data_IF_569413402848
#
_entry.id   IF_569413402848
#
_cell.length_a   1.000
_cell.length_b   1.000
_cell.length_c   1.000
_cell.angle_alpha   90.00
_cell.angle_beta   90.00
_cell.angle_gamma   90.00
#
_symmetry.space_group_name_H-M   'P 1'
#
loop_
_entity.id
_entity.type
_entity.pdbx_description
1 polymer ?
#
# COMPACT_ATOMS: atom_id res chain seq x y z
N UNK A 1 7.08 -9.06 48.53
CA UNK A 1 6.95 -9.40 47.18
C UNK A 1 5.51 -8.63 46.55
N UNK A 2 5.92 -7.56 46.04
CA UNK A 2 5.06 -7.03 44.98
C UNK A 2 5.33 -8.13 43.76
N UNK A 3 3.86 -8.88 42.76
CA UNK A 3 3.75 -8.56 41.87
C UNK A 3 4.75 -8.63 40.17
N UNK A 4 4.96 -9.98 40.00
CA UNK A 4 5.69 -10.31 38.47
C UNK A 4 4.18 -10.15 37.50
N UNK A 5 3.99 -9.10 37.17
CA UNK A 5 3.69 -9.46 35.53
C UNK A 5 4.21 -7.77 35.35
N UNK A 6 5.49 -7.91 34.13
CA UNK A 6 6.18 -7.43 33.21
C UNK A 6 5.27 -8.26 31.46
N UNK A 7 3.81 -7.78 31.74
CA UNK A 7 3.04 -7.87 30.65
C UNK A 7 3.97 -6.85 29.31
N UNK A 8 4.55 -7.32 28.94
CA UNK A 8 5.26 -6.28 27.78
C UNK A 8 5.81 -7.28 26.48
N UNK A 9 4.85 -7.08 25.41
CA UNK A 9 5.58 -7.60 24.12
C UNK A 9 4.73 -8.77 23.07
N UNK A 10 3.78 -8.49 22.44
CA UNK A 10 4.15 -8.27 21.54
C UNK A 10 3.01 -7.56 20.20
N UNK A 11 3.17 -6.56 20.22
CA UNK A 11 3.17 -5.63 18.83
C UNK A 11 3.88 -5.72 17.71
N UNK A 12 3.87 -7.22 17.03
CA UNK A 12 4.89 -7.76 16.49
C UNK A 12 4.70 -6.26 15.57
N UNK A 13 5.47 -5.73 14.86
CA UNK A 13 5.59 -5.00 13.82
C UNK A 13 5.90 -6.09 12.81
N UNK A 14 4.79 -6.76 12.21
CA UNK A 14 4.86 -7.77 11.14
C UNK A 14 5.68 -7.28 9.59
N UNK A 15 7.12 -7.21 10.25
CA UNK A 15 7.96 -7.01 8.94
C UNK A 15 7.87 -7.95 7.61
N UNK A 16 7.79 -7.98 6.77
CA UNK A 16 7.76 -8.83 5.56
C UNK A 16 8.75 -8.59 4.39
N UNK A 17 9.37 -9.83 3.91
CA UNK A 17 10.01 -10.09 3.00
C UNK A 17 9.56 -9.02 1.65
N UNK A 18 10.18 -8.15 1.13
CA UNK A 18 9.85 -7.54 -0.35
C UNK A 18 11.03 -8.17 -1.22
N UNK A 19 10.60 -9.11 -2.35
CA UNK A 19 11.68 -9.06 -3.44
C UNK A 19 12.29 -8.07 -4.06
N UNK A 20 13.54 -7.98 -4.27
CA UNK A 20 13.84 -6.60 -4.82
C UNK A 20 13.31 -6.14 -6.01
N UNK A 21 12.78 -6.84 -7.13
CA UNK A 21 12.08 -6.29 -8.25
C UNK A 21 10.55 -5.18 -7.38
N UNK A 22 9.74 -5.82 -6.66
CA UNK A 22 8.70 -5.30 -5.98
C UNK A 22 8.96 -4.14 -4.96
N UNK A 23 10.23 -3.66 -4.80
CA UNK A 23 10.77 -3.13 -3.62
C UNK A 23 9.97 -1.15 -4.42
N UNK A 24 10.62 -1.01 -5.71
CA UNK A 24 10.16 0.41 -6.15
C UNK A 24 8.22 0.47 -6.77
N UNK A 25 7.92 -1.29 -6.64
CA UNK A 25 6.14 -0.99 -6.76
C UNK A 25 5.75 -0.65 -5.39
N UNK A 26 6.62 -1.38 -4.25
CA UNK A 26 5.36 -1.07 -2.84
C UNK A 26 6.28 -0.07 -2.22
N UNK A 27 6.98 1.01 -2.70
CA UNK A 27 7.64 2.33 -2.71
C UNK A 27 6.60 3.23 -3.03
N UNK A 28 6.22 2.87 -4.46
CA UNK A 28 5.06 3.93 -4.78
C UNK A 28 4.19 4.00 -4.81
N UNK A 29 3.82 2.40 -4.71
CA UNK A 29 1.96 2.02 -3.82
C UNK A 29 1.91 3.09 -2.09
N UNK A 30 3.18 2.75 -1.42
CA UNK A 30 2.80 3.41 0.00
C UNK A 30 3.03 4.99 -0.34
N UNK A 31 3.36 5.51 -0.62
CA UNK A 31 2.97 7.22 -1.52
C UNK A 31 2.05 7.27 -2.13
N UNK A 32 1.44 6.41 -2.32
CA UNK A 32 0.30 6.67 -2.65
C UNK A 32 -1.29 6.43 -1.78
N UNK A 33 -0.92 6.28 -0.42
CA UNK A 33 -1.56 5.60 0.62
C UNK A 33 -3.00 6.20 1.27
N UNK A 34 -2.86 7.94 0.65
CA UNK A 34 -3.35 8.78 0.83
C UNK A 34 -4.74 9.33 -0.18
N UNK A 35 -4.41 8.73 -1.37
CA UNK A 35 -4.61 8.64 -2.88
C UNK A 35 -5.89 7.67 -3.12
N UNK A 36 -7.14 7.62 -2.00
CA UNK A 36 -8.05 6.79 -2.36
C UNK A 36 -9.35 7.43 -2.85
N UNK A 37 -9.96 6.74 -3.64
CA UNK A 37 -10.55 7.14 -4.38
C UNK A 37 -12.44 6.32 -3.28
N UNK A 38 -12.83 7.23 -2.92
CA UNK A 38 -14.35 6.88 -2.01
C UNK A 38 -15.78 6.87 -3.13
N UNK A 39 -16.60 5.73 -2.67
CA UNK A 39 -17.79 5.39 -3.18
C UNK A 39 -18.74 6.55 -3.04
N UNK A 40 -19.62 6.88 -3.91
CA UNK A 40 -20.93 7.77 -3.24
C UNK A 40 -21.69 6.81 -2.04
N UNK A 41 -21.76 5.44 -1.92
CA UNK A 41 -22.25 5.43 -0.56
C UNK A 41 -21.32 4.92 0.69
N UNK A 42 -20.26 5.14 0.69
CA UNK A 42 -18.97 4.49 1.16
C UNK A 42 -18.49 3.80 1.26
N UNK A 43 -17.06 3.40 0.89
CA UNK A 43 -15.53 2.66 0.82
C UNK A 43 -14.72 2.71 0.09
N UNK A 44 -14.09 2.09 -0.52
CA UNK A 44 -12.70 2.11 -1.36
C UNK A 44 -13.35 1.59 -2.30
N UNK A 45 -12.64 2.43 -3.70
CA UNK A 45 -12.98 1.90 -4.70
C UNK A 45 -11.61 1.51 -5.80
N UNK A 46 -10.86 2.29 -5.13
CA UNK A 46 -9.28 2.37 -6.25
C UNK A 46 -8.42 3.75 -5.52
N UNK A 47 -7.20 3.83 -6.23
CA UNK A 47 -6.38 4.72 -6.23
C UNK A 47 -6.85 5.80 -7.28
N UNK A 48 -6.39 7.25 -7.48
CA UNK A 48 -6.48 7.99 -8.06
C UNK A 48 -5.21 7.96 -9.29
N UNK A 49 -5.46 7.13 -10.08
CA UNK A 49 -4.84 6.80 -11.17
C UNK A 49 -3.65 8.23 -11.65
N UNK A 50 -4.47 9.66 -11.63
CA UNK A 50 -4.06 10.42 -12.26
C UNK A 50 -2.50 10.98 -11.13
N UNK A 51 -2.46 10.61 -9.70
CA UNK A 51 -1.37 10.26 -8.60
C UNK A 51 -0.59 9.64 -8.91
N UNK A 52 -0.77 8.59 -9.18
CA UNK A 52 -0.11 7.58 -8.92
C UNK A 52 0.71 7.83 -10.01
N UNK A 53 0.42 8.26 -11.34
CA UNK A 53 1.13 8.48 -12.05
C UNK A 53 2.21 9.64 -11.59
N UNK A 54 1.62 10.87 -11.08
CA UNK A 54 2.60 11.87 -10.41
C UNK A 54 3.63 11.80 -9.46
N UNK A 55 3.25 10.22 -8.37
CA UNK A 55 4.35 9.82 -7.71
C UNK A 55 5.11 9.23 -8.19
N UNK A 56 4.69 8.11 -9.71
CA UNK A 56 5.88 7.44 -10.41
C UNK A 56 6.72 8.42 -10.94
N UNK A 57 6.31 9.74 -11.65
CA UNK A 57 7.15 11.02 -12.22
C UNK A 57 8.45 11.34 -11.09
N UNK A 58 8.08 11.80 -9.88
CA UNK A 58 8.32 11.96 -8.45
C UNK A 58 9.71 10.38 -8.28
N UNK A 59 9.34 9.58 -8.37
CA UNK A 59 10.46 8.35 -8.31
C UNK A 59 11.06 8.51 -9.60
N UNK A 60 11.37 8.89 -10.57
CA UNK A 60 11.65 9.24 -11.83
C UNK A 60 11.69 7.94 -12.59
N UNK A 61 10.46 7.12 -12.59
CA UNK A 61 10.07 5.54 -12.85
C UNK A 61 10.27 6.36 -14.61
N UNK A 62 11.67 5.24 -15.18
CA UNK A 62 11.62 5.60 -16.40
C UNK A 62 10.74 5.52 -17.75
N UNK A 63 10.37 5.73 -18.43
CA UNK A 63 9.33 6.27 -19.61
C UNK A 63 8.87 4.35 -20.18
N UNK A 64 10.09 4.07 -20.52
CA UNK A 64 10.22 2.30 -21.13
C UNK A 64 9.34 1.61 -19.86
N UNK A 65 9.45 1.52 -18.58
CA UNK A 65 9.15 1.03 -17.66
C UNK A 65 7.55 1.36 -17.16
N UNK A 66 7.32 2.26 -17.06
CA UNK A 66 6.04 3.38 -16.33
C UNK A 66 4.74 2.45 -16.74
N UNK A 67 4.91 1.52 -18.04
CA UNK A 67 3.74 0.81 -17.87
C UNK A 67 4.05 -0.31 -16.91
N UNK A 68 5.07 -0.99 -16.37
CA UNK A 68 5.05 -2.18 -15.74
C UNK A 68 4.79 -1.88 -14.52
N UNK A 69 5.28 -0.93 -13.99
CA UNK A 69 5.56 -0.42 -12.60
C UNK A 69 3.86 -0.05 -12.95
N UNK A 70 3.40 0.58 -13.08
CA UNK A 70 2.05 0.83 -12.87
C UNK A 70 0.52 -0.29 -13.02
N UNK A 71 1.38 -1.27 -13.44
CA UNK A 71 0.84 -2.57 -13.49
C UNK A 71 1.10 -2.97 -11.77
N UNK A 72 2.22 -3.22 -11.65
CA UNK A 72 2.70 -4.05 -9.96
C UNK A 72 1.72 -3.02 -9.01
N UNK A 73 1.85 -1.79 -9.30
CA UNK A 73 0.81 -0.71 -8.09
C UNK A 73 -0.02 -1.39 -8.16
N UNK A 74 -1.18 -1.46 -9.50
CA UNK A 74 -2.43 -1.85 -9.17
C UNK A 74 -2.35 -3.60 -8.64
N UNK A 75 -1.51 -4.16 -8.60
CA UNK A 75 -1.55 -5.51 -7.85
C UNK A 75 -1.63 -5.20 -6.25
N UNK A 76 -1.25 -4.17 -5.91
CA UNK A 76 -0.74 -4.32 -4.57
C UNK A 76 -2.17 -3.30 -4.57
N UNK A 77 -2.48 -2.50 -5.36
CA UNK A 77 -4.13 -1.58 -4.65
C UNK A 77 -5.08 -3.00 -4.61
N UNK A 78 -5.01 -4.11 -5.37
CA UNK A 78 -6.29 -4.93 -5.40
C UNK A 78 -5.75 -5.28 -4.14
N UNK A 79 -4.71 -6.23 -3.64
CA UNK A 79 -4.71 -6.60 -3.10
C UNK A 79 -5.05 -6.10 -1.02
N UNK A 80 -4.96 -4.55 -1.36
CA UNK A 80 -5.17 -3.52 -0.40
C UNK A 80 -6.53 -3.63 -0.12
N UNK A 81 -7.27 -3.57 -1.31
CA UNK A 81 -8.47 -3.10 -1.37
C UNK A 81 -9.04 -4.60 -1.18
N UNK A 82 -8.82 -5.39 -1.39
CA UNK A 82 -9.65 -6.62 -0.53
C UNK A 82 -9.55 -6.56 0.85
N UNK A 83 -8.26 -6.26 1.06
CA UNK A 83 -8.40 -6.53 2.95
C UNK A 83 -9.39 -4.77 3.50
N UNK A 84 -8.95 -3.68 2.94
CA UNK A 84 -9.50 -2.53 3.63
C UNK A 84 -11.03 -3.27 3.27
N UNK A 85 -11.65 -3.83 2.07
CA UNK A 85 -13.12 -3.81 1.79
C UNK A 85 -13.88 -5.13 2.81
N UNK A 86 -12.50 -6.19 2.92
CA UNK A 86 -13.17 -6.73 4.16
C UNK A 86 -13.19 -6.57 5.56
N UNK A 87 -12.32 -5.36 6.06
CA UNK A 87 -12.87 -4.90 7.27
C UNK A 87 -14.02 -3.72 7.42
N UNK A 88 -14.65 -3.55 6.35
CA UNK A 88 -15.62 -2.17 6.22
C UNK A 88 -17.08 -3.54 5.92
N UNK A 89 -16.91 -4.71 6.19
CA UNK A 89 -18.39 -5.26 6.27
C UNK A 89 -19.00 -6.23 7.61
#
# INVERSE_FOLDING_TARGET
>A
MPDESDDQDESSTDEFEVLPENWSALEIFLDCSTQWKHAPMGGLTGLEYPAVRTVMEFHAVPLAEMRERFKQVRLLERGALNEMNKANR
#
